data_IF_804970365075
#
_entry.id   IF_804970365075
#
_cell.length_a   1.000
_cell.length_b   1.000
_cell.length_c   1.000
_cell.angle_alpha   90.00
_cell.angle_beta   90.00
_cell.angle_gamma   90.00
#
_symmetry.space_group_name_H-M   'P 1'
#
loop_
_entity.id
_entity.type
_entity.pdbx_description
1 polymer ?
#
# COMPACT_ATOMS: atom_id res chain seq x y z
N UNK A 1 19.73 13.95 -9.47
CA UNK A 1 18.04 13.85 -9.18
C UNK A 1 17.79 12.54 -9.58
N UNK A 2 17.22 11.47 -8.30
CA UNK A 2 16.86 10.12 -8.58
C UNK A 2 15.30 10.13 -9.12
N UNK A 3 14.59 11.18 -8.88
CA UNK A 3 13.25 10.41 -9.17
C UNK A 3 12.81 11.27 -10.04
N UNK A 4 12.38 10.75 -11.23
CA UNK A 4 11.55 11.12 -12.82
C UNK A 4 10.57 10.42 -13.30
N UNK A 5 10.07 10.82 -14.11
CA UNK A 5 8.97 10.22 -15.33
C UNK A 5 9.81 9.96 -16.31
N UNK A 6 9.80 8.73 -17.12
CA UNK A 6 10.31 8.97 -18.48
C UNK A 6 9.63 8.58 -19.25
N UNK A 7 8.85 9.31 -20.01
CA UNK A 7 8.26 8.96 -21.78
C UNK A 7 8.68 8.31 -22.62
N UNK A 8 8.34 7.13 -23.33
CA UNK A 8 9.28 6.94 -24.22
C UNK A 8 8.08 7.07 -25.29
N UNK A 9 8.39 8.03 -26.37
CA UNK A 9 7.51 7.95 -28.22
C UNK A 9 7.88 7.48 -28.37
N UNK A 10 6.64 7.29 -29.76
CA UNK A 10 7.11 6.45 -30.74
C UNK A 10 7.90 6.33 -31.35
N UNK A 11 9.02 7.51 -32.05
CA UNK A 11 10.01 8.47 -32.65
C UNK A 11 11.33 7.94 -31.93
N UNK A 12 10.83 7.04 -30.97
CA UNK A 12 12.07 6.05 -30.00
C UNK A 12 12.55 7.59 -29.28
N UNK A 13 12.10 9.11 -29.16
CA UNK A 13 12.75 9.94 -28.23
C UNK A 13 11.99 9.33 -26.43
N UNK A 14 12.91 9.90 -25.93
CA UNK A 14 12.72 9.60 -24.33
C UNK A 14 12.56 11.37 -23.55
N UNK A 15 11.53 11.51 -22.68
CA UNK A 15 11.22 12.84 -22.61
C UNK A 15 11.08 12.25 -21.15
N UNK A 16 11.88 13.26 -20.23
CA UNK A 16 12.65 13.24 -18.88
C UNK A 16 11.46 14.26 -18.31
N UNK A 17 10.78 14.16 -17.22
CA UNK A 17 10.36 15.51 -16.14
C UNK A 17 10.67 14.67 -14.68
N UNK A 18 11.46 15.72 -13.69
CA UNK A 18 11.66 15.87 -12.46
C UNK A 18 11.18 15.79 -11.72
N UNK A 19 11.01 15.55 -10.53
CA UNK A 19 10.48 15.79 -9.13
C UNK A 19 11.50 15.77 -8.57
N UNK A 20 10.42 16.04 -7.17
CA UNK A 20 11.21 16.09 -5.94
C UNK A 20 10.67 15.00 -5.39
N UNK A 21 11.61 14.44 -4.33
CA UNK A 21 11.10 13.12 -3.47
C UNK A 21 9.35 12.79 -3.04
N UNK A 22 9.24 14.30 -2.27
CA UNK A 22 7.84 14.69 -1.91
C UNK A 22 6.90 14.60 -2.87
N UNK A 23 7.21 14.87 -4.20
CA UNK A 23 6.31 15.40 -5.56
C UNK A 23 6.13 13.78 -6.04
N UNK A 24 7.41 12.88 -6.36
CA UNK A 24 7.39 11.46 -6.80
C UNK A 24 6.75 10.69 -5.70
N UNK A 25 6.58 10.80 -4.35
CA UNK A 25 6.08 9.85 -3.16
C UNK A 25 4.25 9.97 -3.38
N UNK A 26 3.97 11.35 -3.55
CA UNK A 26 2.46 11.39 -3.76
C UNK A 26 1.56 11.91 -4.77
N UNK A 27 2.62 11.62 -6.06
CA UNK A 27 1.86 11.74 -7.33
C UNK A 27 1.60 13.38 -7.40
N UNK A 28 2.29 14.24 -6.86
CA UNK A 28 2.15 15.63 -6.88
C UNK A 28 2.34 16.48 -7.94
N UNK A 29 1.63 16.19 -9.27
CA UNK A 29 2.20 16.56 -10.40
C UNK A 29 0.93 16.68 -11.17
N UNK A 30 0.60 17.48 -12.13
CA UNK A 30 -0.21 17.53 -12.85
C UNK A 30 -0.33 16.28 -14.11
N UNK A 31 -1.02 15.20 -13.90
CA UNK A 31 -0.65 13.93 -14.70
C UNK A 31 -1.47 14.07 -15.93
N UNK A 32 -2.66 15.09 -15.96
CA UNK A 32 -3.06 15.43 -17.78
C UNK A 32 -1.80 15.93 -17.97
N UNK A 33 -1.24 17.19 -17.44
CA UNK A 33 -0.24 17.68 -18.40
C UNK A 33 0.79 16.90 -18.86
N UNK A 34 1.27 16.18 -17.84
CA UNK A 34 2.49 14.87 -18.25
C UNK A 34 1.99 13.90 -19.05
N UNK A 35 0.65 13.81 -19.72
CA UNK A 35 0.60 13.00 -20.42
C UNK A 35 -0.03 13.86 -21.90
N UNK A 36 -0.79 15.03 -22.15
CA UNK A 36 -0.77 15.82 -23.00
C UNK A 36 0.59 16.19 -23.49
N UNK A 37 1.80 16.56 -22.81
CA UNK A 37 2.88 17.19 -23.35
C UNK A 37 3.15 16.42 -24.47
N UNK A 38 3.67 16.86 -25.56
CA UNK A 38 4.13 16.63 -27.15
C UNK A 38 5.81 16.43 -26.76
N UNK A 39 5.94 15.56 -27.86
CA UNK A 39 7.31 14.87 -27.50
C UNK A 39 8.76 16.26 -27.99
N UNK A 40 9.35 16.06 -26.92
CA UNK A 40 10.25 17.50 -27.29
C UNK A 40 10.76 17.54 -28.88
N UNK A 41 10.92 16.23 -29.29
CA UNK A 41 11.67 15.92 -30.46
C UNK A 41 10.70 15.58 -31.60
N UNK A 42 9.47 15.17 -31.97
CA UNK A 42 9.00 15.12 -33.03
C UNK A 42 7.25 16.24 -32.84
N UNK A 43 7.20 16.72 -31.68
CA UNK A 43 6.12 17.46 -31.54
C UNK A 43 4.35 16.57 -31.42
N UNK A 44 4.68 15.18 -32.07
CA UNK A 44 3.71 14.43 -31.40
C UNK A 44 3.22 13.52 -30.12
N UNK A 45 1.28 13.84 -29.78
CA UNK A 45 1.66 13.21 -28.28
C UNK A 45 1.38 11.67 -28.70
N UNK A 46 2.61 11.00 -29.15
CA UNK A 46 2.62 9.51 -29.41
C UNK A 46 3.35 9.08 -28.74
N UNK A 47 2.67 8.34 -27.10
CA UNK A 47 3.62 7.92 -26.48
C UNK A 47 3.39 6.44 -26.29
N UNK A 48 4.76 5.16 -26.34
CA UNK A 48 4.27 3.90 -26.29
C UNK A 48 4.26 3.52 -24.70
N UNK A 49 4.87 4.00 -23.86
CA UNK A 49 5.14 3.66 -22.13
C UNK A 49 5.44 4.84 -21.38
N UNK A 50 5.60 4.60 -20.15
CA UNK A 50 6.33 5.69 -19.25
C UNK A 50 7.26 4.48 -18.12
N UNK A 51 7.92 4.98 -17.38
CA UNK A 51 8.40 4.74 -16.46
C UNK A 51 8.62 5.97 -15.17
N UNK A 52 8.24 4.82 -14.22
CA UNK A 52 8.63 6.48 -13.25
C UNK A 52 9.33 5.77 -12.12
N UNK A 53 10.12 6.49 -11.15
CA UNK A 53 10.71 6.19 -10.55
C UNK A 53 10.54 7.08 -9.11
N UNK A 54 9.66 6.28 -8.47
CA UNK A 54 9.19 6.38 -6.94
C UNK A 54 9.94 6.73 -5.81
N UNK A 55 10.18 6.88 -4.76
CA UNK A 55 11.11 6.77 -3.40
C UNK A 55 10.35 6.12 -2.88
N UNK A 56 11.90 4.94 -2.17
CA UNK A 56 11.22 4.20 -0.88
C UNK A 56 10.90 4.72 0.24
N UNK A 57 9.99 4.02 0.81
CA UNK A 57 8.90 4.58 2.37
C UNK A 57 9.95 5.00 3.39
N UNK A 58 10.54 6.24 3.61
CA UNK A 58 10.87 6.50 4.83
C UNK A 58 9.88 6.83 5.69
N UNK A 59 10.46 7.04 7.58
CA UNK A 59 9.66 7.51 8.05
C UNK A 59 9.58 9.23 7.97
N UNK A 60 10.15 10.08 7.41
CA UNK A 60 9.87 11.46 6.85
C UNK A 60 8.46 10.90 5.96
N UNK A 61 8.40 10.40 5.06
CA UNK A 61 7.17 10.32 3.72
C UNK A 61 6.13 9.87 4.79
N UNK A 62 6.49 8.59 5.77
CA UNK A 62 5.39 7.92 5.93
C UNK A 62 4.54 9.06 7.65
N UNK A 63 5.52 9.95 7.97
CA UNK A 63 5.07 10.64 9.23
C UNK A 63 4.01 12.09 8.43
N UNK A 64 5.05 12.72 7.26
CA UNK A 64 4.20 13.51 6.46
C UNK A 64 2.95 13.19 6.31
N UNK A 65 2.64 11.74 5.33
CA UNK A 65 1.31 11.17 4.80
C UNK A 65 0.42 10.60 5.60
N UNK A 66 0.89 10.49 6.86
CA UNK A 66 0.24 9.90 8.42
C UNK A 66 -0.44 11.13 8.64
N UNK A 67 -0.22 12.08 9.40
CA UNK A 67 -0.41 13.27 9.79
C UNK A 67 -1.43 14.39 8.15
N UNK A 68 -1.26 14.04 7.14
CA UNK A 68 -1.98 15.30 6.35
C UNK A 68 -3.22 13.93 5.51
N UNK A 69 -4.57 14.45 5.79
CA UNK A 69 -5.42 14.36 5.04
C UNK A 69 -5.38 14.13 3.34
N UNK A 70 -4.80 15.08 3.01
CA UNK A 70 -4.73 15.06 1.38
C UNK A 70 -3.62 14.11 0.69
N UNK A 71 -2.94 13.53 1.36
CA UNK A 71 -1.61 12.80 0.72
C UNK A 71 -2.22 11.27 0.88
N UNK A 72 -1.53 10.85 -0.59
CA UNK A 72 -1.75 9.20 -0.68
C UNK A 72 -0.57 8.80 -1.63
N UNK A 73 0.07 7.92 -0.96
CA UNK A 73 0.90 6.95 -1.92
C UNK A 73 0.81 6.84 -3.10
N UNK A 74 -0.51 6.02 -3.21
CA UNK A 74 -1.55 5.50 -4.54
C UNK A 74 -2.99 5.70 -3.75
N UNK A 75 -3.62 6.37 -4.70
CA UNK A 75 -4.81 6.89 -4.41
C UNK A 75 -5.97 5.50 -4.39
N UNK A 76 -5.29 4.68 -5.28
CA UNK A 76 -6.30 2.99 -5.53
C UNK A 76 -5.93 1.66 -4.70
N UNK A 77 -4.98 1.86 -4.23
CA UNK A 77 -4.00 0.61 -3.69
C UNK A 77 -2.98 0.92 -2.91
N UNK A 78 -2.88 1.78 -2.17
CA UNK A 78 -2.18 2.31 -0.35
C UNK A 78 -1.77 1.24 0.27
N UNK A 79 -2.78 0.56 0.29
CA UNK A 79 -2.03 -0.91 1.18
C UNK A 79 -1.73 -1.94 0.45
N UNK A 80 -1.55 -2.11 -0.64
CA UNK A 80 -1.05 -2.84 -1.75
C UNK A 80 0.35 -2.85 -1.70
N UNK A 81 0.62 -1.27 -1.73
CA UNK A 81 1.64 -0.18 -1.83
C UNK A 81 2.63 -0.83 -0.73
N UNK A 82 2.02 -0.48 0.20
CA UNK A 82 2.85 -0.35 1.61
C UNK A 82 3.00 -1.89 1.95
N UNK A 83 2.11 -2.83 1.89
CA UNK A 83 2.02 -4.34 1.97
C UNK A 83 3.76 -5.56 1.41
N UNK A 84 5.03 -4.55 1.80
CA UNK A 84 5.93 -5.52 1.70
C UNK A 84 6.92 -5.44 2.79
N UNK A 85 7.58 -6.69 2.90
CA UNK A 85 8.34 -7.23 4.31
C UNK A 85 9.29 -6.19 4.42
N UNK A 86 10.08 -5.49 3.68
CA UNK A 86 10.81 -4.21 3.71
C UNK A 86 10.22 -3.12 4.54
N UNK A 87 8.65 -2.86 4.64
CA UNK A 87 7.69 -1.48 5.41
C UNK A 87 7.73 -1.97 6.47
N UNK A 88 8.13 -3.46 6.76
CA UNK A 88 7.11 -3.79 8.90
C UNK A 88 7.82 -3.41 9.28
N UNK A 89 9.07 -2.95 9.62
CA UNK A 89 9.43 -2.38 10.59
C UNK A 89 9.15 -1.32 10.52
N UNK A 90 9.02 0.29 9.56
CA UNK A 90 8.41 1.32 9.46
C UNK A 90 7.43 1.45 9.96
N UNK A 91 6.17 0.56 9.75
CA UNK A 91 5.13 0.60 9.94
C UNK A 91 4.81 0.49 11.20
N UNK A 92 5.59 -0.12 11.71
CA UNK A 92 5.32 -0.80 13.44
C UNK A 92 5.89 0.56 14.34
N UNK A 93 7.18 1.23 13.84
CA UNK A 93 7.89 2.18 14.14
C UNK A 93 6.46 3.79 14.78
N UNK A 94 5.94 3.70 13.56
CA UNK A 94 4.98 4.73 13.34
C UNK A 94 3.51 4.14 13.80
N UNK A 95 2.85 3.13 13.70
CA UNK A 95 2.03 3.06 14.19
C UNK A 95 0.86 3.34 15.43
N UNK A 96 1.60 3.59 15.93
CA UNK A 96 1.53 3.56 17.56
C UNK A 96 1.48 5.44 17.93
N UNK A 97 2.24 5.95 16.90
CA UNK A 97 2.21 7.29 16.54
C UNK A 97 0.66 8.27 16.83
N UNK A 98 0.35 9.08 18.08
CA UNK A 98 -0.74 9.42 17.85
C UNK A 98 -0.98 11.14 17.45
N UNK A 99 0.12 11.85 16.45
CA UNK A 99 0.02 12.46 14.95
C UNK A 99 -0.83 11.91 14.09
N UNK A 100 -0.40 10.22 13.52
CA UNK A 100 -1.51 9.66 12.43
C UNK A 100 -2.66 9.98 12.78
N UNK A 101 -3.14 10.28 11.58
CA UNK A 101 -4.50 10.23 11.97
C UNK A 101 -5.23 9.13 11.59
N UNK A 102 -6.49 8.65 11.93
CA UNK A 102 -6.73 7.58 12.37
C UNK A 102 -6.82 6.42 11.26
N UNK A 103 -7.74 7.67 10.24
CA UNK A 103 -8.26 6.68 9.05
C UNK A 103 -6.71 6.28 8.17
N UNK A 104 -5.64 6.73 8.29
CA UNK A 104 -4.10 6.66 7.52
C UNK A 104 -3.59 5.53 9.05
N UNK A 105 -3.92 5.24 9.76
CA UNK A 105 -3.35 4.51 11.12
C UNK A 105 -3.99 2.52 10.89
N UNK A 106 -5.48 3.17 10.33
CA UNK A 106 -6.69 2.17 9.90
C UNK A 106 -5.77 1.24 8.76
N UNK A 107 -5.47 1.73 7.45
CA UNK A 107 -4.46 1.23 6.28
C UNK A 107 -3.73 0.78 7.09
N UNK A 108 -2.37 1.51 8.03
CA UNK A 108 -1.33 0.70 8.64
C UNK A 108 -1.67 -0.76 8.90
N UNK A 109 -2.77 -0.90 9.55
CA UNK A 109 -3.71 -2.29 10.62
C UNK A 109 -3.74 -3.28 9.23
N UNK A 110 -4.47 -2.62 8.04
CA UNK A 110 -4.83 -3.42 7.02
C UNK A 110 -3.35 -4.26 6.25
N UNK A 111 -2.79 -2.88 6.39
CA UNK A 111 -1.30 -3.85 5.50
C UNK A 111 -0.54 -4.65 6.06
N UNK A 112 -0.74 -4.98 7.66
CA UNK A 112 -0.20 -5.49 8.68
C UNK A 112 -0.93 -6.87 8.91
N UNK A 113 -2.49 -7.27 8.28
CA UNK A 113 -3.40 -8.54 8.24
C UNK A 113 -2.82 -8.69 7.11
N UNK A 114 -2.73 -8.33 5.74
CA UNK A 114 -2.29 -8.41 4.26
C UNK A 114 -1.03 -8.87 4.56
N UNK A 115 -0.10 -8.63 5.18
CA UNK A 115 1.43 -9.35 5.24
C UNK A 115 1.24 -10.74 5.89
N UNK A 116 0.25 -10.65 7.06
CA UNK A 116 -0.22 -12.14 7.77
C UNK A 116 -0.87 -13.28 6.98
N UNK A 117 -2.02 -12.42 5.75
CA UNK A 117 -2.35 -13.32 5.17
C UNK A 117 -1.78 -13.72 3.62
N UNK A 118 -0.75 -13.06 3.34
CA UNK A 118 0.27 -13.46 2.18
C UNK A 118 1.11 -14.34 2.56
N UNK A 119 1.63 -14.63 4.11
CA UNK A 119 2.30 -15.28 4.47
C UNK A 119 2.18 -16.21 5.40
N UNK A 120 0.49 -16.68 5.11
CA UNK A 120 0.22 -17.59 6.32
C UNK A 120 0.60 -18.75 4.89
N UNK A 121 1.27 -19.89 5.59
CA UNK A 121 1.58 -21.18 4.35
C UNK A 121 0.79 -22.49 3.63
N UNK A 122 -0.54 -21.84 4.05
CA UNK A 122 -1.46 -22.33 3.17
C UNK A 122 -2.09 -22.22 1.55
N UNK A 123 -1.22 -20.89 1.34
CA UNK A 123 -1.15 -20.37 -0.08
C UNK A 123 0.31 -20.83 -0.32
N UNK A 124 0.72 -21.26 0.04
CA UNK A 124 2.44 -21.38 -0.37
C UNK A 124 2.28 -23.09 -1.36
N UNK A 125 2.56 -22.65 -2.51
CA UNK A 125 2.55 -23.25 -3.86
C UNK A 125 3.72 -24.91 -3.06
N UNK A 126 3.22 -26.25 -3.59
CA UNK A 126 3.86 -27.25 -3.08
C UNK A 126 5.48 -27.13 -3.83
N UNK A 127 5.39 -26.38 -4.62
CA UNK A 127 6.83 -26.02 -5.56
C UNK A 127 7.95 -24.79 -5.28
N UNK A 128 7.13 -24.12 -3.83
CA UNK A 128 8.58 -23.30 -2.95
C UNK A 128 9.06 -23.96 -2.19
N UNK A 129 10.59 -23.70 -1.97
CA UNK A 129 11.29 -24.60 -1.05
C UNK A 129 10.63 -23.82 0.40
N UNK A 130 11.45 -25.23 0.81
CA UNK A 130 10.91 -25.16 2.46
C UNK A 130 11.66 -24.47 2.97
N UNK A 131 12.49 -23.61 2.56
CA UNK A 131 12.93 -22.30 3.19
C UNK A 131 12.42 -21.22 3.21
N UNK A 132 12.07 -21.05 1.92
CA UNK A 132 10.88 -19.61 1.77
C UNK A 132 9.59 -20.08 2.79
N UNK A 133 9.02 -21.02 2.68
CA UNK A 133 7.34 -21.63 3.22
C UNK A 133 8.50 -20.93 5.04
N UNK A 134 9.03 -21.65 5.91
CA UNK A 134 9.49 -21.12 6.93
C UNK A 134 9.99 -19.58 7.05
N UNK A 135 10.50 -19.05 6.08
CA UNK A 135 10.82 -17.11 6.10
C UNK A 135 9.61 -16.77 6.07
N UNK A 136 8.36 -17.21 5.19
CA UNK A 136 7.19 -16.48 5.03
C UNK A 136 6.07 -16.59 6.63
N UNK A 137 6.11 -18.07 7.18
CA UNK A 137 6.23 -18.34 8.18
C UNK A 137 5.72 -17.40 9.42
N UNK A 138 7.88 -17.48 9.54
CA UNK A 138 8.26 -16.67 10.46
C UNK A 138 8.15 -15.11 10.67
N UNK A 139 7.87 -14.29 9.33
CA UNK A 139 7.41 -13.27 8.91
C UNK A 139 5.98 -13.17 9.51
N UNK A 140 4.84 -13.67 9.03
CA UNK A 140 3.67 -14.10 9.39
C UNK A 140 3.31 -14.29 11.24
N UNK A 141 4.39 -14.51 11.70
CA UNK A 141 4.29 -15.14 13.22
C UNK A 141 4.63 -13.82 13.99
N UNK A 142 5.64 -12.87 13.52
CA UNK A 142 6.16 -11.54 13.74
C UNK A 142 5.26 -10.35 13.78
N UNK A 143 4.25 -10.61 12.64
CA UNK A 143 3.59 -9.92 12.30
C UNK A 143 2.16 -9.88 13.12
N UNK A 144 2.15 -10.81 13.67
CA UNK A 144 0.55 -11.20 14.37
C UNK A 144 0.98 -10.97 15.45
N UNK A 145 2.33 -11.24 16.21
CA UNK A 145 2.63 -11.04 17.50
C UNK A 145 2.56 -9.31 17.64
N UNK A 146 3.03 -8.66 17.00
CA UNK A 146 2.72 -7.28 17.30
C UNK A 146 1.53 -6.51 17.31
N UNK A 147 0.66 -7.19 16.38
CA UNK A 147 -1.09 -7.10 16.43
C UNK A 147 -1.56 -7.45 17.75
N UNK A 148 -1.20 -8.78 18.03
CA UNK A 148 -1.82 -9.19 19.12
C UNK A 148 -1.36 -8.25 20.55
N UNK A 149 -0.83 -7.38 20.33
CA UNK A 149 -0.74 -6.66 21.57
C UNK A 149 -1.59 -5.38 21.40
N UNK A 150 -1.60 -5.06 20.01
CA UNK A 150 -2.29 -3.96 19.76
C UNK A 150 -3.57 -4.25 18.98
N UNK A 151 -4.32 -5.46 19.69
CA UNK A 151 -5.81 -5.68 19.30
C UNK A 151 -7.07 -5.11 19.44
N UNK A 152 -7.00 -3.76 19.54
CA UNK A 152 -7.78 -2.69 20.07
C UNK A 152 -8.38 -2.09 18.94
N UNK A 153 -6.64 -1.30 17.97
CA UNK A 153 -6.28 -1.16 16.80
C UNK A 153 -7.01 -2.17 15.82
N UNK A 154 -6.78 -3.15 15.87
CA UNK A 154 -7.11 -4.14 15.00
C UNK A 154 -8.56 -4.37 14.78
N UNK A 155 -9.16 -4.21 15.80
CA UNK A 155 -11.01 -4.25 15.89
C UNK A 155 -11.41 -2.86 15.29
N UNK A 156 -10.59 -1.70 15.67
CA UNK A 156 -11.44 -0.43 15.28
C UNK A 156 -11.12 -0.35 13.73
N UNK A 157 -10.21 -0.98 13.06
CA UNK A 157 -10.04 -1.59 11.48
C UNK A 157 -10.62 -2.55 10.67
N UNK A 158 -11.38 -3.14 11.68
CA UNK A 158 -12.01 -4.85 11.34
C UNK A 158 -12.92 -4.31 9.95
N UNK A 159 -14.01 -3.16 9.42
CA UNK A 159 -14.73 -2.83 8.81
C UNK A 159 -14.26 -2.70 7.14
N UNK A 160 -13.05 -2.54 7.30
CA UNK A 160 -11.92 -1.86 6.05
C UNK A 160 -11.45 -3.25 5.50
N UNK A 161 -10.60 -3.60 6.88
CA UNK A 161 -10.32 -5.26 6.54
C UNK A 161 -11.04 -6.12 6.05
N UNK A 162 -10.74 -6.86 4.06
CA UNK A 162 -11.73 -7.96 3.76
C UNK A 162 -11.63 -9.38 4.57
N UNK A 163 -13.20 -9.96 4.34
CA UNK A 163 -13.44 -10.96 5.43
C UNK A 163 -12.73 -12.31 5.05
N UNK A 164 -11.88 -12.28 3.65
CA UNK A 164 -10.73 -13.65 3.54
C UNK A 164 -9.63 -13.28 4.17
N UNK A 165 -9.41 -12.03 4.33
CA UNK A 165 -8.24 -11.67 5.20
C UNK A 165 -8.10 -11.81 6.83
N UNK A 166 -9.55 -11.77 7.20
CA UNK A 166 -9.71 -11.74 8.45
C UNK A 166 -9.94 -12.82 8.80
N UNK A 167 -10.27 -13.89 8.13
CA UNK A 167 -10.29 -15.72 8.61
C UNK A 167 -8.92 -16.16 8.79
N UNK A 168 -8.18 -15.56 7.92
CA UNK A 168 -6.34 -16.12 8.05
C UNK A 168 -5.70 -15.14 9.55
N UNK A 169 -6.16 -13.58 9.65
CA UNK A 169 -4.92 -12.86 9.87
C UNK A 169 -5.59 -12.63 11.41
N UNK A 170 -6.79 -13.27 12.06
CA UNK A 170 -7.24 -12.31 13.10
C UNK A 170 -7.40 -13.84 13.67
N UNK A 171 -7.40 -15.26 13.72
CA UNK A 171 -7.06 -16.61 14.68
C UNK A 171 -5.73 -16.18 14.70
N UNK A 172 -4.50 -15.74 14.33
CA UNK A 172 -3.38 -15.77 14.38
C UNK A 172 -2.76 -14.47 15.62
N UNK A 173 -4.13 -13.31 15.64
CA UNK A 173 -4.03 -12.18 16.35
C UNK A 173 -4.60 -12.86 17.42
N UNK A 174 -5.25 -13.99 17.60
CA UNK A 174 -6.51 -14.35 18.64
C UNK A 174 -7.47 -13.39 19.04
N UNK A 175 -7.87 -13.18 18.28
CA UNK A 175 -9.35 -12.92 17.89
C UNK A 175 -10.15 -13.84 16.79
N UNK A 176 -11.66 -13.57 17.49
CA UNK A 176 -12.47 -14.53 16.50
C UNK A 176 -13.08 -13.59 15.51
N UNK A 177 -12.95 -14.63 14.30
CA UNK A 177 -14.22 -14.42 13.28
C UNK A 177 -15.09 -14.37 13.47
N UNK A 178 -15.92 -14.14 13.09
CA UNK A 178 -17.54 -14.61 12.97
C UNK A 178 -17.93 -13.88 11.79
N UNK A 179 -18.51 -14.74 10.57
CA UNK A 179 -19.36 -14.44 9.33
C UNK A 179 -20.41 -13.82 9.77
N UNK A 180 -20.40 -12.44 9.85
CA UNK A 180 -21.89 -12.04 10.02
C UNK A 180 -22.11 -12.18 8.33
N UNK A 181 -22.80 -12.47 7.89
CA UNK A 181 -23.37 -12.42 6.78
C UNK A 181 -24.02 -10.73 5.87
N UNK A 182 -23.14 -10.28 5.73
CA UNK A 182 -23.01 -9.10 4.88
C UNK A 182 -22.17 -9.03 3.76
N UNK A 183 -21.93 -9.85 3.22
CA UNK A 183 -20.65 -10.04 2.22
C UNK A 183 -21.64 -9.41 0.86
N UNK A 184 -22.69 -8.39 0.73
CA UNK A 184 -22.88 -7.76 -0.53
C UNK A 184 -23.12 -6.70 0.12
N UNK A 185 -22.90 -6.08 1.36
CA UNK A 185 -23.63 -4.40 1.15
C UNK A 185 -21.59 -3.38 1.39
N UNK A 186 -20.36 -4.66 1.62
CA UNK A 186 -19.25 -3.88 2.28
C UNK A 186 -18.59 -3.24 0.98
N UNK A 187 -18.47 -3.79 -0.33
CA UNK A 187 -17.80 -3.39 -1.56
C UNK A 187 -18.65 -1.85 -1.78
N UNK A 188 -19.80 -2.03 -2.00
CA UNK A 188 -20.08 -0.89 -2.64
C UNK A 188 -20.31 0.47 -1.44
N UNK A 189 -20.66 0.13 -0.26
CA UNK A 189 -20.42 1.24 0.69
C UNK A 189 -18.87 1.45 0.88
N UNK A 190 -17.91 1.10 0.63
CA UNK A 190 -16.85 2.05 0.42
C UNK A 190 -16.77 2.51 -0.65
N UNK A 191 -16.60 2.11 -1.83
CA UNK A 191 -16.69 3.14 -3.11
C UNK A 191 -17.43 4.44 -2.57
N UNK A 192 -18.79 4.60 -2.09
CA UNK A 192 -18.88 5.41 -1.09
C UNK A 192 -18.44 6.47 -0.57
N UNK A 193 -17.85 6.46 0.09
CA UNK A 193 -16.73 7.25 0.87
C UNK A 193 -15.49 7.78 0.45
N UNK A 194 -15.16 7.08 -0.69
CA UNK A 194 -14.01 7.75 -1.68
C UNK A 194 -14.44 8.97 -2.20
N UNK A 195 -15.69 9.01 -3.06
CA UNK A 195 -16.00 10.16 -3.70
C UNK A 195 -17.57 10.96 -3.05
N UNK A 196 -16.89 10.97 -1.36
CA UNK A 196 -17.66 12.41 -0.93
C UNK A 196 -16.87 13.31 -0.31
#
# INVERSE_FOLDING_TARGET
MKYKLIKICKCGNRDEIRFTKREAAFDLYDTKEVWDSKCSKCGEKKWLSSQVTKPEFDKELMLEWGNNIDLFFEEQDEELMLAEEKNIDLILDIIDNHKILDHKRIILVEVLCVLIYDNSGELIDKEIKLKEVENRSKMAARVANELKSRKKLVLLAESWIMDYIKERAFPKIGLKYSETNNGKSSFWSKLKYYFQ
#
